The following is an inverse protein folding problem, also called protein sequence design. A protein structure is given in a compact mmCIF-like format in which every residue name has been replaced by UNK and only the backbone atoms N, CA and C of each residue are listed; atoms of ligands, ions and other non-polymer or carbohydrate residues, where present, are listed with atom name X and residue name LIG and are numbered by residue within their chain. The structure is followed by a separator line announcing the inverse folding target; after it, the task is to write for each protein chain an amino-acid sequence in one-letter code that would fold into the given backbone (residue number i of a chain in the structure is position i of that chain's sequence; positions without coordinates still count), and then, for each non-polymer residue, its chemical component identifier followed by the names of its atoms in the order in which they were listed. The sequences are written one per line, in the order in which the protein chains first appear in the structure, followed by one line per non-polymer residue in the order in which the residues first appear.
data_IF_729331612763
#
_entry.id   IF_729331612763
#
_cell.length_a   1.000
_cell.length_b   1.000
_cell.length_c   1.000
_cell.angle_alpha   90.00
_cell.angle_beta   90.00
_cell.angle_gamma   90.00
#
_symmetry.space_group_name_H-M   'P 1'
#
loop_
_entity.id
_entity.type
_entity.pdbx_description
1 polymer ?
#
# COMPACT_ATOMS: atom_id res chain seq x y z
N UNK A 1 -3.36 -7.17 -0.43
CA UNK A 1 -3.01 -6.41 0.32
C UNK A 1 -2.38 -5.57 -0.40
N UNK A 2 -2.44 -4.16 0.02
CA UNK A 2 -2.00 -2.82 -0.20
C UNK A 2 -1.58 -2.34 1.28
N UNK A 3 -0.16 -2.93 1.60
CA UNK A 3 -0.01 -2.03 2.94
C UNK A 3 1.23 -0.99 2.69
N UNK A 4 0.74 0.03 3.46
CA UNK A 4 1.09 1.53 3.28
C UNK A 4 2.12 1.46 4.65
N UNK A 5 2.89 2.83 4.18
CA UNK A 5 4.05 2.76 5.23
C UNK A 5 4.74 4.50 5.06
N UNK A 6 4.61 4.33 6.45
CA UNK A 6 5.64 6.09 6.62
C UNK A 6 7.38 6.24 6.49
N UNK A 7 7.47 7.60 6.26
CA UNK A 7 8.86 7.45 6.29
C UNK A 7 10.04 7.09 7.33
N UNK A 8 9.24 6.65 8.26
CA UNK A 8 10.30 5.60 9.37
C UNK A 8 10.16 3.89 9.18
N UNK A 9 9.36 3.67 7.77
CA UNK A 9 9.02 1.89 7.65
C UNK A 9 7.97 1.99 8.28
N UNK A 10 7.41 2.57 9.32
CA UNK A 10 6.07 1.74 10.12
C UNK A 10 5.07 1.52 9.20
N UNK A 11 3.95 0.74 9.51
CA UNK A 11 3.27 0.78 9.04
C UNK A 11 1.89 1.44 9.11
N UNK A 12 1.85 1.87 8.21
CA UNK A 12 0.42 3.14 8.10
C UNK A 12 -1.35 2.47 8.23
N UNK A 13 -1.90 3.40 8.73
CA UNK A 13 -3.27 3.00 9.22
C UNK A 13 -4.35 2.34 7.25
N UNK A 14 -3.46 3.22 6.67
CA UNK A 14 -4.15 3.15 4.93
C UNK A 14 -3.76 1.82 4.91
N UNK A 15 -3.19 0.79 5.48
CA UNK A 15 -3.09 -0.29 4.77
C UNK A 15 -4.57 -1.08 4.66
N UNK A 16 -5.02 -1.90 3.47
CA UNK A 16 -6.06 -2.30 3.29
C UNK A 16 -5.91 -3.45 2.31
N UNK A 17 -6.94 -4.18 2.46
CA UNK A 17 -7.24 -5.53 1.63
C UNK A 17 -8.15 -4.45 0.24
N UNK A 18 -7.83 -5.17 -0.30
CA UNK A 18 -8.86 -4.90 -2.02
C UNK A 18 -9.01 -6.38 -2.39
N UNK A 19 -9.91 -5.62 -3.15
CA UNK A 19 -10.58 -6.92 -4.74
C UNK A 19 -9.43 -6.80 -5.76
N UNK A 20 -9.09 -5.95 -5.93
CA UNK A 20 -7.99 -6.29 -7.40
C UNK A 20 -9.13 -5.60 -8.69
N UNK A 21 -10.20 -4.91 -8.29
CA UNK A 21 -11.20 -4.47 -9.14
C UNK A 21 -10.79 -2.99 -10.01
N UNK A 22 -10.50 -1.89 -8.77
CA UNK A 22 -9.41 -0.81 -9.24
C UNK A 22 -8.42 -0.58 -7.82
N UNK A 23 -7.35 -1.15 -8.73
CA UNK A 23 -5.86 -1.18 -7.47
C UNK A 23 -5.22 0.44 -8.22
N UNK A 24 -5.62 1.03 -8.80
CA UNK A 24 -5.07 2.00 -8.81
C UNK A 24 -5.50 3.28 -8.00
N UNK A 25 -6.93 3.48 -8.08
CA UNK A 25 -7.73 4.24 -7.20
C UNK A 25 -7.64 3.72 -5.82
N UNK A 26 -7.37 2.46 -5.09
CA UNK A 26 -6.96 2.49 -3.61
C UNK A 26 -5.33 2.83 -3.49
N UNK A 27 -4.74 2.28 -4.06
CA UNK A 27 -3.06 3.58 -4.21
C UNK A 27 -3.31 4.69 -4.28
N UNK A 28 -3.84 5.75 -5.17
CA UNK A 28 -4.30 7.01 -5.01
C UNK A 28 -5.11 7.23 -3.30
N UNK A 29 -6.04 6.60 -3.02
CA UNK A 29 -6.33 6.90 -1.88
C UNK A 29 -5.58 6.72 -0.91
N UNK A 30 -4.86 5.97 -0.53
CA UNK A 30 -3.51 5.60 0.03
C UNK A 30 -2.66 6.77 0.01
N UNK A 31 -1.98 7.21 -1.06
CA UNK A 31 -1.40 8.06 -1.38
C UNK A 31 -2.09 9.92 -0.87
N UNK A 32 -3.19 9.83 -0.72
CA UNK A 32 -4.32 10.79 -0.12
C UNK A 32 -3.49 10.83 0.84
N UNK A 33 -2.97 10.29 1.95
CA UNK A 33 -1.87 10.32 3.05
C UNK A 33 -0.49 10.84 2.63
N UNK A 34 -0.14 12.04 2.80
CA UNK A 34 0.58 12.84 3.09
C UNK A 34 1.51 11.81 3.79
N UNK A 35 1.33 11.11 4.61
CA UNK A 35 2.56 10.29 5.61
C UNK A 35 2.90 9.25 5.17
N UNK A 36 2.57 8.54 3.75
CA UNK A 36 2.40 7.50 3.42
C UNK A 36 3.51 7.73 2.31
N UNK A 37 4.41 7.29 2.31
CA UNK A 37 5.22 7.43 1.30
C UNK A 37 5.59 6.55 0.91
N UNK A 38 5.36 4.88 0.69
CA UNK A 38 5.46 3.84 0.32
C UNK A 38 4.27 2.57 0.42
N UNK A 39 4.05 2.05 -0.59
CA UNK A 39 2.87 1.45 -0.57
C UNK A 39 3.81 -0.38 -1.18
N UNK A 40 3.63 -1.41 0.03
CA UNK A 40 3.88 -2.88 -0.56
C UNK A 40 2.16 -3.69 -0.80
N UNK A 41 2.71 -4.71 -2.42
CA UNK A 41 1.70 -4.85 -2.81
C UNK A 41 1.98 -6.34 -2.21
N UNK A 42 1.13 -7.29 -1.48
CA UNK A 42 1.37 -8.38 -0.95
C UNK A 42 0.38 -9.54 -1.20
N UNK A 43 0.43 -10.84 -1.53
CA UNK A 43 -0.59 -11.67 -1.36
C UNK A 43 -0.84 -12.24 -0.30
N UNK A 44 -1.92 -12.10 -0.07
CA UNK A 44 -2.77 -12.13 1.12
C UNK A 44 -2.45 -13.94 1.65
N UNK A 45 -2.97 -14.71 1.12
CA UNK A 45 -2.41 -16.08 1.14
C UNK A 45 -1.93 -17.06 1.61
N UNK A 46 -0.17 -16.37 1.01
CA UNK A 46 1.12 -16.52 0.96
C UNK A 46 2.09 -15.77 1.83
N UNK A 47 1.57 -14.37 1.86
CA UNK A 47 2.52 -13.35 2.22
C UNK A 47 3.40 -12.46 1.50
N UNK A 48 3.26 -12.85 -0.02
CA UNK A 48 4.82 -12.75 -0.79
C UNK A 48 4.66 -11.66 -0.96
N UNK A 49 5.73 -10.61 -1.18
CA UNK A 49 5.95 -9.35 -1.96
C UNK A 49 5.61 -9.56 -3.10
N UNK A 50 5.02 -8.77 -4.55
CA UNK A 50 4.86 -8.74 -5.09
C UNK A 50 5.72 -7.55 -5.65
N UNK A 51 5.01 -6.11 -5.38
CA UNK A 51 5.86 -4.96 -6.14
C UNK A 51 5.74 -3.82 -5.12
N UNK A 52 6.53 -2.65 -4.99
CA UNK A 52 6.81 -1.65 -4.22
C UNK A 52 6.17 -0.48 -4.85
N UNK A 53 5.17 0.50 -4.85
CA UNK A 53 5.19 1.98 -5.33
C UNK A 53 5.55 2.70 -4.16
N UNK A 54 6.44 4.29 -4.97
CA UNK A 54 7.11 4.88 -4.26
C UNK A 54 6.51 6.52 -4.16
N UNK A 55 6.38 7.05 -3.29
CA UNK A 55 6.17 8.84 -3.71
C UNK A 55 7.65 9.45 -3.95
N UNK A 56 7.95 9.97 -5.06
CA UNK A 56 9.06 10.92 -5.21
C UNK A 56 8.88 12.64 -5.19
#
# INVERSE_FOLDING_TARGET
VLRAYDARGRIHDATTVHDGTDPEAVIAAQFAHREVVQIHSRNIAWGCFMFRVTRD
#
